data_IF_431103529090
#
_entry.id   IF_431103529090
#
_cell.length_a   1.000
_cell.length_b   1.000
_cell.length_c   1.000
_cell.angle_alpha   90.00
_cell.angle_beta   90.00
_cell.angle_gamma   90.00
#
_symmetry.space_group_name_H-M   'P 1'
#
loop_
_entity.id
_entity.type
_entity.pdbx_description
1 polymer ?
#
# COMPACT_ATOMS: atom_id res chain seq x y z
N UNK A 1 -30.63 35.83 -31.90
CA UNK A 1 -31.46 34.62 -31.73
C UNK A 1 -30.65 33.53 -31.08
N UNK A 2 -30.94 33.13 -30.33
CA UNK A 2 -30.02 32.04 -28.90
C UNK A 2 -29.23 31.32 -29.65
N UNK A 3 -27.97 30.83 -28.47
CA UNK A 3 -26.90 29.90 -28.37
C UNK A 3 -27.28 28.49 -29.30
N UNK A 4 -26.14 27.79 -29.60
CA UNK A 4 -25.19 27.18 -28.87
C UNK A 4 -24.66 25.88 -29.33
N UNK A 5 -23.30 25.59 -28.89
CA UNK A 5 -23.41 23.72 -28.59
C UNK A 5 -22.99 22.85 -30.23
N UNK A 6 -22.48 22.21 -29.93
CA UNK A 6 -21.26 21.46 -29.49
C UNK A 6 -20.50 20.26 -30.36
N UNK A 7 -19.45 19.50 -29.92
CA UNK A 7 -18.70 18.37 -29.70
C UNK A 7 -18.66 17.46 -31.44
N UNK A 8 -17.39 16.96 -31.54
CA UNK A 8 -17.03 16.14 -32.19
C UNK A 8 -15.83 15.46 -32.29
N UNK A 9 -16.14 14.31 -31.85
CA UNK A 9 -14.72 13.42 -31.36
C UNK A 9 -15.35 12.25 -30.94
N UNK A 10 -15.48 11.39 -31.51
CA UNK A 10 -16.64 10.01 -32.08
C UNK A 10 -15.49 8.79 -31.28
N UNK A 11 -16.18 8.03 -30.32
CA UNK A 11 -15.65 7.16 -29.80
C UNK A 11 -16.47 6.11 -30.20
N UNK A 12 -15.96 5.04 -31.14
CA UNK A 12 -16.53 4.17 -31.66
C UNK A 12 -15.52 2.70 -31.78
N UNK A 13 -15.73 2.25 -30.68
CA UNK A 13 -15.26 1.07 -30.78
C UNK A 13 -15.32 0.31 -29.65
N UNK A 14 -16.80 -0.42 -30.62
CA UNK A 14 -17.87 -1.52 -30.03
C UNK A 14 -17.29 -2.16 -28.80
N UNK A 15 -18.67 -1.75 -28.56
CA UNK A 15 -19.07 -2.20 -26.95
C UNK A 15 -19.90 -3.47 -26.95
N UNK A 16 -19.45 -4.59 -27.40
CA UNK A 16 -19.70 -6.38 -26.78
C UNK A 16 -19.29 -7.32 -25.83
N UNK A 17 -20.25 -7.61 -25.06
CA UNK A 17 -20.08 -8.11 -23.82
C UNK A 17 -20.28 -7.48 -22.46
N UNK A 18 -20.82 -6.72 -22.21
CA UNK A 18 -21.01 -6.83 -20.68
C UNK A 18 -21.88 -7.99 -20.09
N UNK A 19 -21.75 -8.82 -19.39
CA UNK A 19 -22.27 -9.38 -18.43
C UNK A 19 -22.42 -8.42 -17.16
N UNK A 20 -23.77 -8.25 -16.86
CA UNK A 20 -23.93 -7.70 -15.10
C UNK A 20 -23.22 -8.28 -13.93
N UNK A 21 -22.32 -7.89 -13.59
CA UNK A 21 -22.26 -7.97 -11.79
C UNK A 21 -22.26 -6.64 -11.23
N UNK A 22 -23.60 -7.25 -10.62
CA UNK A 22 -24.08 -6.15 -9.62
C UNK A 22 -23.06 -5.90 -8.34
N UNK A 23 -22.54 -4.89 -8.08
CA UNK A 23 -21.97 -4.62 -6.73
C UNK A 23 -20.93 -4.30 -6.55
N UNK A 24 -19.99 -4.32 -8.00
CA UNK A 24 -18.21 -4.01 -7.58
C UNK A 24 -18.20 -2.59 -7.53
N UNK A 25 -17.96 -2.50 -6.75
CA UNK A 25 -17.14 -0.99 -5.81
C UNK A 25 -15.93 -1.40 -6.95
N UNK A 26 -15.26 -0.86 -7.81
CA UNK A 26 -13.72 -0.58 -8.45
C UNK A 26 -13.25 -0.90 -7.11
N UNK A 27 -12.18 -2.00 -7.49
CA UNK A 27 -11.11 -2.22 -6.20
C UNK A 27 -10.10 -1.05 -6.35
N UNK A 28 -10.02 -0.01 -4.98
CA UNK A 28 -9.86 0.96 -4.66
C UNK A 28 -8.35 1.16 -4.73
N UNK A 29 -7.68 1.49 -5.80
CA UNK A 29 -6.18 1.07 -6.69
C UNK A 29 -5.42 1.14 -4.79
N UNK A 30 -4.35 0.09 -4.87
CA UNK A 30 -3.78 0.10 -3.93
C UNK A 30 -2.91 1.24 -3.51
N UNK A 31 -2.18 2.19 -2.50
CA UNK A 31 -1.82 3.67 -2.80
C UNK A 31 -0.70 3.17 -1.30
N UNK A 32 0.30 3.43 -2.07
CA UNK A 32 1.35 3.22 -0.86
C UNK A 32 1.61 4.86 0.46
N UNK A 33 1.11 4.45 1.64
CA UNK A 33 0.58 6.17 2.58
C UNK A 33 1.64 5.75 3.48
N UNK A 34 2.56 6.96 3.72
CA UNK A 34 3.48 6.63 4.87
C UNK A 34 2.76 6.98 6.51
N UNK A 35 3.66 6.26 7.00
CA UNK A 35 2.83 5.83 8.53
C UNK A 35 4.07 6.27 9.66
N UNK A 36 3.83 6.47 10.75
CA UNK A 36 5.25 6.11 11.81
C UNK A 36 5.16 4.46 11.65
N UNK A 37 6.30 4.41 11.86
CA UNK A 37 7.08 2.69 12.62
C UNK A 37 6.32 2.20 13.82
N UNK A 38 5.66 2.71 14.41
CA UNK A 38 4.63 2.24 15.81
C UNK A 38 3.40 1.90 15.25
N UNK A 39 3.13 2.28 13.86
CA UNK A 39 1.64 2.45 13.50
C UNK A 39 1.77 0.85 12.43
N UNK A 40 2.76 0.33 12.63
CA UNK A 40 3.44 -0.98 11.64
C UNK A 40 2.76 -2.32 12.46
N UNK A 41 1.88 -3.51 11.30
CA UNK A 41 1.20 -4.32 12.26
C UNK A 41 2.00 -5.36 11.41
N UNK A 42 2.36 -6.50 11.59
CA UNK A 42 2.58 -8.10 10.87
C UNK A 42 1.47 -8.35 9.97
N UNK A 43 2.04 -8.65 8.23
CA UNK A 43 0.75 -8.58 7.58
C UNK A 43 1.01 -7.23 6.63
N UNK A 44 1.63 -6.12 7.46
CA UNK A 44 1.25 -5.06 6.32
C UNK A 44 2.81 -4.99 5.15
N UNK A 45 2.57 -5.01 4.01
CA UNK A 45 3.44 -4.78 2.90
C UNK A 45 3.98 -3.43 3.19
N UNK A 46 5.10 -3.09 2.76
CA UNK A 46 6.30 -1.98 3.08
C UNK A 46 7.42 -1.99 2.39
N UNK A 47 7.69 -0.41 2.59
CA UNK A 47 9.14 0.05 1.97
C UNK A 47 9.42 1.05 2.77
N UNK A 48 10.74 0.02 3.11
CA UNK A 48 11.93 0.75 4.18
C UNK A 48 12.74 0.53 3.63
N UNK A 49 13.97 1.78 3.71
CA UNK A 49 15.44 1.43 3.25
C UNK A 49 15.75 1.54 2.00
N UNK A 50 14.71 1.69 1.16
CA UNK A 50 14.94 0.87 -0.32
C UNK A 50 14.77 -0.69 -0.50
N UNK A 51 14.39 -1.06 0.59
CA UNK A 51 13.94 -2.47 0.79
C UNK A 51 12.22 -2.75 0.90
N UNK A 52 11.67 -3.39 -0.21
CA UNK A 52 9.99 -3.69 0.00
C UNK A 52 9.92 -4.95 0.28
N UNK A 53 9.35 -5.52 0.85
CA UNK A 53 8.99 -6.96 1.47
C UNK A 53 7.51 -6.26 2.81
N UNK A 54 7.08 -7.91 3.14
CA UNK A 54 6.08 -7.94 4.24
C UNK A 54 6.62 -8.08 5.17
N UNK A 55 5.82 -7.52 6.58
CA UNK A 55 6.25 -7.50 8.00
C UNK A 55 6.00 -9.01 8.53
N UNK A 56 6.99 -10.06 8.58
CA UNK A 56 6.44 -11.48 9.33
C UNK A 56 6.43 -10.76 10.79
N UNK A 57 7.30 -9.88 11.58
CA UNK A 57 7.17 -9.74 12.79
C UNK A 57 7.61 -8.07 13.50
N UNK A 58 7.21 -7.98 14.51
CA UNK A 58 7.71 -6.81 15.00
C UNK A 58 7.78 -6.49 16.49
N UNK A 59 9.29 -6.61 17.02
CA UNK A 59 9.94 -6.65 18.02
C UNK A 59 10.03 -5.25 18.89
N UNK A 60 9.19 -4.64 20.18
CA UNK A 60 9.51 -3.98 20.96
C UNK A 60 9.64 -3.73 22.42
N UNK A 61 10.24 -3.56 23.13
CA UNK A 61 11.58 -2.77 22.60
C UNK A 61 12.91 -3.22 22.20
N UNK A 62 13.80 -2.98 21.48
CA UNK A 62 14.75 -3.55 20.66
C UNK A 62 15.69 -3.77 21.39
N UNK A 63 16.88 -4.41 21.30
CA UNK A 63 18.40 -4.89 21.77
C UNK A 63 18.18 -3.72 23.42
N UNK A 64 16.62 -3.87 24.07
CA UNK A 64 16.47 -3.05 25.18
C UNK A 64 16.38 -1.18 25.48
N UNK A 65 16.15 -1.48 24.18
CA UNK A 65 16.00 0.34 23.69
C UNK A 65 14.84 0.60 23.24
N UNK A 66 13.29 1.41 24.28
CA UNK A 66 12.15 1.86 23.80
C UNK A 66 12.35 2.49 22.93
N UNK A 67 12.84 3.35 22.42
CA UNK A 67 13.10 4.28 21.47
C UNK A 67 13.35 3.26 19.90
N UNK A 68 13.71 2.23 20.05
CA UNK A 68 13.89 0.91 19.10
C UNK A 68 13.59 0.02 18.56
N UNK A 69 12.82 -0.05 17.90
CA UNK A 69 11.87 -1.43 17.15
C UNK A 69 12.87 -2.11 16.42
N UNK A 70 12.32 -3.21 16.02
CA UNK A 70 12.63 -4.28 14.60
C UNK A 70 11.45 -4.73 14.10
N UNK A 71 11.39 -4.61 13.02
CA UNK A 71 10.64 -4.65 11.87
C UNK A 71 11.59 -6.08 11.02
N UNK A 72 10.90 -7.33 11.42
CA UNK A 72 11.26 -8.56 10.32
C UNK A 72 10.56 -8.82 9.21
N UNK A 73 11.48 -9.37 8.58
CA UNK A 73 10.98 -10.04 7.60
C UNK A 73 11.22 -11.32 7.77
N UNK A 74 9.77 -12.34 7.39
CA UNK A 74 10.17 -13.39 8.08
C UNK A 74 9.24 -14.21 6.62
N UNK A 75 10.09 -14.58 5.63
CA UNK A 75 9.61 -15.11 4.50
C UNK A 75 10.07 -16.66 4.35
N UNK A 76 9.99 -17.63 3.61
CA UNK A 76 10.30 -18.68 3.62
C UNK A 76 11.48 -18.86 2.59
N UNK A 77 12.33 -17.30 2.12
CA UNK A 77 13.30 -17.17 1.00
C UNK A 77 14.03 -16.51 1.78
N UNK A 78 13.66 -15.88 2.79
CA UNK A 78 14.45 -14.32 3.39
C UNK A 78 14.06 -13.71 4.64
N UNK A 79 14.78 -14.32 5.74
CA UNK A 79 14.90 -13.58 7.00
C UNK A 79 15.80 -12.82 7.20
N UNK A 80 15.31 -11.22 7.77
CA UNK A 80 15.82 -10.34 7.81
C UNK A 80 15.49 -9.38 9.07
N UNK A 81 16.32 -9.01 9.81
CA UNK A 81 15.76 -7.72 10.78
C UNK A 81 16.29 -6.61 10.33
N UNK A 82 15.73 -5.50 10.76
CA UNK A 82 15.62 -4.15 9.85
C UNK A 82 15.37 -3.64 11.67
N UNK A 83 16.38 -2.58 12.15
CA UNK A 83 16.32 -1.96 13.01
C UNK A 83 15.77 -0.93 13.18
N UNK A 84 14.81 0.06 13.24
CA UNK A 84 14.69 1.32 13.19
C UNK A 84 14.02 1.99 14.50
N UNK A 85 14.22 3.55 14.44
CA UNK A 85 14.03 4.30 15.82
C UNK A 85 12.56 4.26 15.87
N UNK A 86 11.16 4.47 16.73
CA UNK A 86 10.22 5.00 16.83
C UNK A 86 9.35 5.86 15.92
N UNK A 87 10.73 7.24 15.81
CA UNK A 87 10.09 8.21 14.85
C UNK A 87 10.38 8.18 13.79
N UNK A 88 10.85 7.18 12.83
CA UNK A 88 10.87 7.20 11.67
C UNK A 88 9.62 6.48 10.50
N UNK A 89 9.40 6.81 9.44
CA UNK A 89 7.97 6.48 9.07
C UNK A 89 8.69 5.32 7.77
N UNK A 90 7.46 4.48 7.93
CA UNK A 90 7.61 3.70 6.64
C UNK A 90 6.62 3.77 5.38
N UNK A 91 6.30 3.79 4.01
CA UNK A 91 5.86 3.80 3.10
C UNK A 91 5.04 2.17 3.96
N UNK A 92 3.51 1.83 3.68
CA UNK A 92 2.94 1.08 3.84
C UNK A 92 1.84 0.72 2.79
N UNK A 93 1.46 -0.36 2.25
CA UNK A 93 0.35 -0.86 0.77
C UNK A 93 -0.93 -0.21 1.57
N UNK A 94 -2.08 0.41 1.21
CA UNK A 94 -3.13 0.84 1.82
C UNK A 94 -3.91 0.55 0.78
N UNK A 95 -5.29 -0.19 1.05
CA UNK A 95 -6.49 -0.68 0.03
C UNK A 95 -7.31 0.91 0.12
#
# INVERSE_FOLDING_TARGET
>A
MIRGESAGWSWVDTIEHAPELLGQTPPMAATWQSIPVPDLVPGDRIRFRGSEFDVGRIDSPFLGRDAMVCIIEDSPTRWHAYPAPKTESVETLRD
#
